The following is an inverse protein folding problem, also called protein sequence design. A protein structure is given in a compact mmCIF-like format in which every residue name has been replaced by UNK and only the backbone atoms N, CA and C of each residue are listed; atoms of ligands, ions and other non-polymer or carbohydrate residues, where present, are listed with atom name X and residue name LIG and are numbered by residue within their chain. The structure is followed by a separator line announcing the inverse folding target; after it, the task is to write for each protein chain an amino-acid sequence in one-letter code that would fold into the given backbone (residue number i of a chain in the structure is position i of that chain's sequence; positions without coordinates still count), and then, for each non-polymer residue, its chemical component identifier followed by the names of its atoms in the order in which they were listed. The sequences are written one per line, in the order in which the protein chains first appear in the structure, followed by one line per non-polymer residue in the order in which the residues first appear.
data_IF_389592989694
#
_entry.id   IF_389592989694
#
_cell.length_a   1.000
_cell.length_b   1.000
_cell.length_c   1.000
_cell.angle_alpha   90.00
_cell.angle_beta   90.00
_cell.angle_gamma   90.00
#
_symmetry.space_group_name_H-M   'P 1'
#
loop_
_entity.id
_entity.type
_entity.pdbx_description
1 polymer ?
#
# COMPACT_ATOMS: atom_id res chain seq x y z
N UNK A 1 7.80 -13.11 1.79
CA UNK A 1 6.64 -12.73 1.77
C UNK A 1 6.65 -11.29 2.48
N UNK A 2 6.23 -10.37 1.65
CA UNK A 2 6.44 -9.23 2.41
C UNK A 2 5.16 -8.47 3.76
N UNK A 3 5.80 -8.95 4.93
CA UNK A 3 4.96 -8.40 5.62
C UNK A 3 4.43 -6.82 6.08
N UNK A 4 3.22 -6.75 6.13
CA UNK A 4 2.71 -5.33 6.50
C UNK A 4 2.87 -4.37 7.15
N UNK A 5 3.21 -3.48 7.35
CA UNK A 5 3.73 -2.67 7.80
C UNK A 5 2.42 -1.95 8.72
N UNK A 6 2.92 -1.31 10.00
CA UNK A 6 1.38 -0.40 10.82
C UNK A 6 2.25 0.45 11.16
N UNK A 7 1.77 1.61 11.08
CA UNK A 7 2.26 3.26 11.93
C UNK A 7 1.65 4.02 11.31
N UNK A 8 1.51 5.10 11.69
CA UNK A 8 0.67 6.37 12.22
C UNK A 8 -0.31 6.58 11.80
N UNK A 9 -0.78 5.24 12.56
CA UNK A 9 -2.60 5.15 11.76
C UNK A 9 -2.94 4.23 10.31
N UNK A 10 -1.84 4.06 9.99
CA UNK A 10 -1.96 3.61 8.30
C UNK A 10 -1.37 2.22 8.55
N UNK A 11 -1.72 1.27 7.19
CA UNK A 11 -1.41 0.10 7.09
C UNK A 11 -0.18 0.15 5.93
N UNK A 12 1.21 -0.51 5.58
CA UNK A 12 1.34 0.20 4.28
C UNK A 12 1.72 -1.02 4.11
N UNK A 13 1.29 -1.42 2.69
CA UNK A 13 1.71 -2.32 1.70
C UNK A 13 2.34 -2.55 0.71
N UNK A 14 3.84 -2.86 0.44
CA UNK A 14 4.32 -3.07 -0.54
C UNK A 14 5.02 -4.22 -1.09
N UNK A 15 5.38 -3.77 -2.65
CA UNK A 15 5.47 -5.03 -3.12
C UNK A 15 7.03 -4.61 -3.95
N UNK A 16 8.50 -5.02 -4.20
CA UNK A 16 9.40 -4.77 -4.63
C UNK A 16 9.65 -5.12 -5.83
N UNK A 17 9.39 -6.70 -6.24
CA UNK A 17 9.62 -7.46 -7.03
C UNK A 17 9.13 -6.17 -8.68
N UNK A 18 10.04 -6.13 -9.79
CA UNK A 18 9.88 -5.54 -10.73
C UNK A 18 8.93 -6.44 -12.00
N UNK A 19 8.09 -5.47 -12.50
CA UNK A 19 7.83 -4.20 -13.17
C UNK A 19 7.60 -2.88 -12.42
N UNK A 20 6.40 -3.33 -11.50
CA UNK A 20 5.66 -2.43 -11.08
C UNK A 20 6.03 -2.09 -9.40
N UNK A 21 6.54 -2.86 -8.98
CA UNK A 21 7.02 -2.60 -8.10
C UNK A 21 5.95 -1.56 -6.33
N UNK A 22 4.81 -1.86 -6.36
CA UNK A 22 3.40 -0.66 -5.64
C UNK A 22 3.66 -0.49 -4.66
N UNK A 23 3.13 0.77 -3.98
CA UNK A 23 3.54 0.88 -2.61
C UNK A 23 1.79 1.39 -2.17
N UNK A 24 1.19 0.79 -1.12
CA UNK A 24 -0.05 1.56 -1.04
C UNK A 24 0.09 1.70 0.90
N UNK A 25 -1.18 2.77 1.08
CA UNK A 25 -1.15 3.53 2.24
C UNK A 25 -2.45 3.12 2.68
N UNK A 26 -2.68 1.97 3.64
CA UNK A 26 -4.56 1.94 3.30
C UNK A 26 -4.70 2.05 4.61
N UNK A 27 -6.21 2.72 5.18
CA UNK A 27 -6.43 3.17 6.52
C UNK A 27 -7.35 1.83 7.12
N UNK A 28 -6.75 1.66 8.89
CA UNK A 28 -7.76 0.04 9.13
C UNK A 28 -9.14 0.58 9.66
N UNK A 29 -9.65 -1.10 9.04
CA UNK A 29 -11.06 -0.90 9.43
C UNK A 29 -11.43 -1.04 8.19
N UNK A 30 -11.13 -0.83 7.06
CA UNK A 30 -11.79 -1.01 5.61
C UNK A 30 -11.68 -2.76 5.38
N UNK A 31 -12.88 -3.18 4.62
CA UNK A 31 -13.12 -4.30 4.69
C UNK A 31 -13.84 -4.57 2.63
N UNK A 32 -13.56 -5.60 2.25
CA UNK A 32 -14.12 -6.14 0.94
C UNK A 32 -12.91 -5.53 -0.33
N UNK A 33 -13.66 -5.54 -1.29
CA UNK A 33 -12.80 -4.37 -2.61
C UNK A 33 -12.05 -3.32 -2.11
N UNK A 34 -11.10 -3.59 -1.85
CA UNK A 34 -10.33 -2.00 -1.44
C UNK A 34 -9.46 -1.62 -3.05
N UNK A 35 -10.08 -2.18 -3.97
CA UNK A 35 -9.16 -1.73 -5.43
C UNK A 35 -9.96 -0.51 -5.81
N UNK A 36 -7.93 0.68 -5.88
CA UNK A 36 -8.21 1.84 -6.84
C UNK A 36 -8.85 1.95 -8.20
N UNK A 37 -9.74 2.99 -7.92
CA UNK A 37 -10.17 3.20 -9.35
C UNK A 37 -9.02 3.59 -10.66
N UNK A 38 -9.14 3.05 -12.01
CA UNK A 38 -7.70 3.51 -12.76
C UNK A 38 -7.42 4.93 -12.86
N UNK A 39 -5.91 5.45 -12.58
CA UNK A 39 -5.79 7.00 -12.27
C UNK A 39 -5.58 6.80 -11.07
N UNK A 40 -6.11 6.60 -9.95
CA UNK A 40 -6.43 7.26 -9.12
C UNK A 40 -5.35 6.52 -7.64
N UNK A 41 -4.79 7.20 -6.93
CA UNK A 41 -3.77 7.24 -6.03
C UNK A 41 -4.54 7.36 -4.55
N UNK A 42 -5.71 7.37 -4.71
CA UNK A 42 -6.54 7.12 -3.10
C UNK A 42 -7.84 7.24 -3.38
N UNK A 43 -8.68 6.70 -2.17
CA UNK A 43 -10.05 6.28 -1.96
C UNK A 43 -10.40 6.18 -0.75
N UNK A 44 -11.58 6.51 -0.20
CA UNK A 44 -12.26 6.05 1.47
C UNK A 44 -11.27 4.86 2.04
N UNK A 45 -10.97 4.09 1.61
CA UNK A 45 -10.30 2.64 1.89
C UNK A 45 -8.46 2.94 1.82
N UNK A 46 -8.11 3.29 0.55
CA UNK A 46 -6.69 3.98 0.46
C UNK A 46 -6.22 5.59 0.71
N UNK A 47 -5.19 5.47 1.88
CA UNK A 47 -5.01 7.03 2.20
C UNK A 47 -4.17 7.70 1.04
N UNK A 48 -2.94 6.81 0.65
CA UNK A 48 -2.34 7.12 -1.04
C UNK A 48 -1.71 6.09 -1.55
N UNK A 49 -1.38 5.61 -2.70
CA UNK A 49 -0.69 4.81 -3.81
C UNK A 49 0.52 5.51 -4.31
N UNK A 50 1.63 4.79 -4.52
CA UNK A 50 2.49 4.96 -5.52
C UNK A 50 2.55 3.58 -6.58
N UNK A 51 2.07 3.83 -7.78
CA UNK A 51 2.29 2.52 -8.91
C UNK A 51 4.35 1.86 -8.73
N UNK A 52 4.84 2.60 -8.37
CA UNK A 52 6.62 2.76 -8.76
C UNK A 52 6.90 2.76 -6.85
N UNK A 53 8.32 2.67 -6.67
CA UNK A 53 9.19 2.71 -5.53
C UNK A 53 8.75 1.81 -3.67
N UNK A 54 7.61 0.90 -4.46
CA UNK A 54 7.79 -0.18 -3.38
C UNK A 54 9.51 -0.87 -3.17
N UNK A 55 9.23 -1.41 -1.65
CA UNK A 55 10.62 -2.39 -1.61
C UNK A 55 9.54 -3.67 -1.32
N UNK A 56 10.83 -4.37 -1.55
CA UNK A 56 10.66 -5.68 -1.43
C UNK A 56 10.57 -6.27 -0.01
N UNK A 57 11.91 -5.75 0.80
CA UNK A 57 11.76 -6.21 2.07
C UNK A 57 11.42 -4.64 3.15
N UNK A 58 10.34 -4.45 3.69
CA UNK A 58 10.30 -2.93 4.36
C UNK A 58 11.00 -3.27 5.87
N UNK A 59 11.98 -2.58 6.12
CA UNK A 59 12.20 -2.43 7.67
C UNK A 59 11.43 -1.66 8.28
N UNK A 60 10.90 -2.58 9.50
CA UNK A 60 9.89 -1.44 10.21
C UNK A 60 11.27 -0.27 11.15
N UNK A 61 10.44 1.15 10.95
CA UNK A 61 11.13 1.97 11.62
C UNK A 61 10.82 2.38 13.64
#
# INVERSE_FOLDING_TARGET
VSTPQAGDGLIFVTAGYPPIRPLFAIRPGSRGDLTLPEGKQSSPSVAWSHSRGGTYIPTPI
#
